data_IF_278596902528
#
_entry.id   IF_278596902528
#
_cell.length_a   1.000
_cell.length_b   1.000
_cell.length_c   1.000
_cell.angle_alpha   90.00
_cell.angle_beta   90.00
_cell.angle_gamma   90.00
#
_symmetry.space_group_name_H-M   'P 1'
#
loop_
_entity.id
_entity.type
_entity.pdbx_description
1 polymer ?
#
# COMPACT_ATOMS: atom_id res chain seq x y z
N UNK A 1 12.49 21.34 -0.46
CA UNK A 1 11.43 20.60 -0.12
C UNK A 1 11.69 19.34 -0.58
N UNK A 2 10.81 18.25 -0.09
CA UNK A 2 11.56 16.99 -0.86
C UNK A 2 10.20 16.28 -1.15
N UNK A 3 9.62 16.08 -2.56
CA UNK A 3 8.35 16.14 -2.90
C UNK A 3 8.48 14.04 -2.95
N UNK A 4 7.34 14.01 -2.45
CA UNK A 4 6.57 12.48 -2.09
C UNK A 4 5.51 11.94 -3.22
N UNK A 5 5.26 10.83 -3.06
CA UNK A 5 4.29 9.91 -4.04
C UNK A 5 3.95 8.61 -3.24
N UNK A 6 2.07 9.08 -3.00
CA UNK A 6 1.82 8.25 -2.03
C UNK A 6 0.29 7.45 -2.73
N UNK A 7 0.66 5.88 -2.99
CA UNK A 7 -0.40 4.83 -3.64
C UNK A 7 -1.01 4.88 -1.80
N UNK A 8 -2.63 5.26 -1.84
CA UNK A 8 -3.60 5.11 -0.97
C UNK A 8 -4.10 4.06 -1.03
N UNK A 9 -4.48 3.34 -1.89
CA UNK A 9 -5.17 1.83 -2.29
C UNK A 9 -4.15 0.81 -2.00
N UNK A 10 -2.68 0.94 -2.17
CA UNK A 10 -1.82 0.12 -1.40
C UNK A 10 -1.27 0.30 -0.44
N UNK A 11 -1.59 1.73 0.36
CA UNK A 11 -1.02 2.04 1.76
C UNK A 11 0.55 2.17 1.60
N UNK A 12 1.44 2.58 0.25
CA UNK A 12 2.65 2.89 -0.19
C UNK A 12 2.58 4.19 -0.08
N UNK A 13 3.76 4.34 0.50
CA UNK A 13 4.70 5.71 0.49
C UNK A 13 6.00 5.93 -0.24
N UNK A 14 6.73 6.65 -1.08
CA UNK A 14 7.96 6.36 -1.95
C UNK A 14 9.21 6.90 -0.77
N UNK A 15 8.93 7.69 0.41
CA UNK A 15 10.15 7.87 0.93
C UNK A 15 10.69 7.10 2.00
N UNK A 16 11.41 7.32 2.33
CA UNK A 16 12.74 6.28 3.22
C UNK A 16 12.24 5.51 4.32
N UNK A 17 11.20 6.55 4.90
CA UNK A 17 10.46 5.26 6.00
C UNK A 17 9.43 4.77 5.77
N UNK A 18 8.59 5.07 4.62
CA UNK A 18 7.40 4.40 4.14
C UNK A 18 7.52 3.28 2.86
N UNK A 19 8.67 3.02 2.48
CA UNK A 19 9.49 2.28 1.55
C UNK A 19 9.21 1.06 2.51
N UNK A 20 8.88 -0.10 1.46
CA UNK A 20 8.53 -1.77 2.32
C UNK A 20 7.14 -1.35 2.54
N UNK A 21 5.99 -0.89 2.62
CA UNK A 21 4.46 -0.94 2.80
C UNK A 21 4.46 0.02 4.37
N UNK A 22 5.43 0.15 4.94
CA UNK A 22 5.64 0.79 6.62
C UNK A 22 4.77 2.05 7.02
N UNK A 23 4.12 2.05 7.40
CA UNK A 23 3.20 3.23 7.88
C UNK A 23 3.82 4.44 8.40
N UNK A 24 4.23 5.46 7.71
CA UNK A 24 4.79 6.78 7.97
C UNK A 24 4.13 7.80 8.23
N UNK A 25 4.91 8.57 8.59
CA UNK A 25 4.23 9.87 8.38
C UNK A 25 3.42 10.88 7.87
N UNK A 26 4.18 10.63 6.08
CA UNK A 26 3.24 11.19 5.43
C UNK A 26 1.35 10.57 4.71
N UNK A 27 1.78 8.87 5.05
CA UNK A 27 0.30 8.37 5.05
C UNK A 27 -0.83 8.25 6.13
N UNK A 28 -0.20 8.97 7.28
CA UNK A 28 -0.70 9.40 8.86
C UNK A 28 -1.16 10.98 7.80
N UNK A 29 -0.51 11.76 7.51
CA UNK A 29 -1.19 12.50 7.17
C UNK A 29 -2.43 12.86 6.17
N UNK A 30 -1.76 11.50 4.94
CA UNK A 30 -3.44 11.35 3.88
C UNK A 30 -4.29 11.19 4.61
N UNK A 31 -4.36 9.45 5.62
CA UNK A 31 -5.10 9.33 6.23
C UNK A 31 -6.18 10.61 6.92
N UNK A 32 -5.23 11.28 7.74
CA UNK A 32 -5.78 12.65 8.37
C UNK A 32 -6.45 13.55 7.94
N UNK A 33 -6.41 14.13 6.42
CA UNK A 33 -6.20 15.56 6.18
C UNK A 33 -7.52 14.93 4.76
N UNK A 34 -7.28 13.59 4.45
CA UNK A 34 -8.25 12.96 3.26
C UNK A 34 -9.17 12.01 3.67
N UNK A 35 -9.43 11.38 4.66
CA UNK A 35 -9.88 10.64 5.74
C UNK A 35 -9.79 9.39 5.24
N UNK A 36 -8.83 8.82 4.33
CA UNK A 36 -8.63 7.45 3.90
C UNK A 36 -8.38 6.47 4.78
N UNK A 37 -9.05 5.13 4.73
CA UNK A 37 -8.32 4.26 5.18
C UNK A 37 -7.33 3.78 5.03
N UNK A 38 -6.46 3.34 5.55
CA UNK A 38 -4.76 2.84 4.77
C UNK A 38 -4.80 1.48 5.16
N UNK A 39 -4.84 0.22 4.52
CA UNK A 39 -4.67 -0.98 4.92
C UNK A 39 -3.81 -1.33 6.11
N UNK A 40 -2.79 -0.57 5.56
CA UNK A 40 -1.09 -1.21 6.86
C UNK A 40 -1.06 0.57 7.96
N UNK A 41 -2.14 0.95 7.99
CA UNK A 41 -2.37 1.72 9.06
C UNK A 41 -2.41 1.21 10.52
N UNK A 42 -1.64 1.20 11.28
CA UNK A 42 -1.69 0.40 12.74
C UNK A 42 -3.02 0.81 13.26
N UNK A 43 -3.98 -0.23 13.99
CA UNK A 43 -4.92 -0.26 14.40
C UNK A 43 -4.68 0.39 16.23
N UNK A 44 -5.01 1.64 16.19
CA UNK A 44 -4.44 2.22 18.03
C UNK A 44 -6.17 2.27 18.76
N UNK A 45 -6.00 1.48 19.72
CA UNK A 45 -7.14 2.06 20.84
C UNK A 45 -6.88 3.04 21.46
N UNK A 46 -8.18 3.59 22.05
CA UNK A 46 -7.72 4.83 23.00
C UNK A 46 -6.98 4.86 24.17
N UNK A 47 -6.42 3.46 24.69
CA UNK A 47 -5.20 3.48 25.53
C UNK A 47 -3.89 3.37 24.94
N UNK A 48 -3.66 3.04 23.59
CA UNK A 48 -2.39 2.99 22.73
C UNK A 48 -2.01 4.41 22.24
N UNK A 49 -3.08 5.32 21.99
CA UNK A 49 -3.12 6.63 21.67
C UNK A 49 -2.71 7.72 22.57
N UNK A 50 -3.05 7.44 24.24
CA UNK A 50 -3.10 7.88 25.14
C UNK A 50 -1.02 7.51 25.74
N UNK A 51 -1.03 6.58 25.96
CA UNK A 51 0.05 5.88 25.91
C UNK A 51 1.29 6.60 25.19
N UNK A 52 1.07 6.37 23.49
CA UNK A 52 1.76 7.19 22.50
C UNK A 52 1.96 8.43 22.63
N UNK A 53 1.35 9.35 23.12
CA UNK A 53 1.32 10.71 23.82
C UNK A 53 1.98 11.05 24.93
N UNK A 54 1.78 10.07 25.92
CA UNK A 54 2.74 10.21 27.28
C UNK A 54 3.94 10.14 26.76
N UNK A 55 4.52 9.33 25.78
CA UNK A 55 6.04 8.69 25.26
C UNK A 55 5.89 10.21 24.74
N UNK A 56 5.12 10.94 23.46
CA UNK A 56 5.73 11.61 23.22
C UNK A 56 5.77 13.03 23.75
N UNK A 57 5.03 13.45 24.54
CA UNK A 57 4.71 14.75 25.35
C UNK A 57 5.41 15.19 26.84
N UNK A 58 5.68 13.60 27.23
CA UNK A 58 5.61 13.60 29.03
C UNK A 58 4.50 12.87 29.25
N UNK A 59 5.06 13.06 30.56
CA UNK A 59 4.16 12.04 31.25
C UNK A 59 2.99 13.06 32.37
N UNK A 60 3.70 14.79 31.84
CA UNK A 60 2.74 15.71 32.88
C UNK A 60 1.98 15.83 31.75
N UNK A 61 2.23 15.64 30.73
CA UNK A 61 1.17 16.12 29.58
C UNK A 61 -0.23 16.33 30.12
N UNK A 62 -1.21 17.25 30.03
CA UNK A 62 -2.51 17.82 30.65
C UNK A 62 -3.11 16.82 30.34
N UNK A 63 -3.91 16.29 31.11
CA UNK A 63 -5.05 15.77 31.13
C UNK A 63 -6.42 16.14 29.95
N UNK A 64 -6.34 17.71 29.97
CA UNK A 64 -7.52 17.97 28.40
C UNK A 64 -6.78 17.66 27.23
N UNK A 65 -5.64 17.57 26.71
CA UNK A 65 -4.84 16.69 25.90
C UNK A 65 -5.78 15.36 25.17
N UNK A 66 -5.78 14.71 26.15
CA UNK A 66 -6.46 13.53 26.08
C UNK A 66 -8.04 13.34 26.26
N UNK A 67 -8.70 14.08 26.44
CA UNK A 67 -10.00 14.15 26.18
C UNK A 67 -10.72 13.90 25.22
N UNK A 68 -10.12 14.34 23.98
CA UNK A 68 -10.65 14.14 22.88
C UNK A 68 -10.05 12.18 21.91
N UNK A 69 -9.40 11.70 23.01
CA UNK A 69 -8.68 10.27 22.63
C UNK A 69 -9.64 9.45 22.93
N UNK A 70 -10.55 9.55 23.86
CA UNK A 70 -11.55 8.47 24.21
C UNK A 70 -13.11 8.39 23.23
N UNK A 71 -13.12 8.92 22.54
CA UNK A 71 -14.12 9.14 21.93
C UNK A 71 -13.58 8.13 20.58
N UNK A 72 -14.46 7.21 20.96
CA UNK A 72 -14.12 6.01 20.19
C UNK A 72 -14.41 5.75 18.86
N UNK A 73 -13.87 6.34 17.67
CA UNK A 73 -14.43 6.21 16.14
C UNK A 73 -14.99 4.95 16.21
N UNK A 74 -15.28 3.65 16.47
CA UNK A 74 -15.69 2.72 16.40
C UNK A 74 -16.67 2.10 15.16
N UNK A 75 -17.06 3.57 14.23
CA UNK A 75 -17.55 3.99 13.56
C UNK A 75 -17.39 3.28 12.30
N UNK A 76 -16.01 3.45 12.37
CA UNK A 76 -15.27 3.13 10.80
C UNK A 76 -14.57 1.81 10.50
N UNK A 77 -14.44 0.88 11.36
CA UNK A 77 -13.63 -0.58 11.22
C UNK A 77 -14.67 -1.61 12.47
N UNK A 78 -15.85 -1.87 11.15
CA UNK A 78 -16.18 -3.49 11.35
C UNK A 78 -15.00 -4.63 10.34
N UNK A 79 -14.39 -5.07 11.84
CA UNK A 79 -13.51 -6.51 10.89
C UNK A 79 -15.12 -7.59 10.78
N UNK A 80 -15.50 -7.17 9.88
CA UNK A 80 -15.96 -8.29 8.68
C UNK A 80 -15.89 -7.78 7.52
N UNK A 81 -14.87 -8.93 6.80
CA UNK A 81 -15.46 -9.00 4.88
C UNK A 81 -16.92 -9.72 5.00
N UNK A 82 -17.97 -8.98 4.55
CA UNK A 82 -19.09 -9.42 3.59
C UNK A 82 -18.97 -8.80 2.44
N UNK A 83 -18.06 -9.38 1.16
CA UNK A 83 -18.67 -9.22 -0.20
C UNK A 83 -20.21 -8.48 0.19
N UNK A 84 -20.63 -7.41 -0.71
CA UNK A 84 -21.56 -6.69 -1.40
C UNK A 84 -22.66 -6.90 -0.07
N UNK A 85 -22.77 -5.26 0.36
CA UNK A 85 -23.95 -4.28 -0.02
C UNK A 85 -23.81 -3.06 0.94
N UNK A 86 -24.04 -2.19 -0.47
CA UNK A 86 -24.05 -0.54 -0.41
C UNK A 86 -24.18 -0.14 0.74
N UNK A 87 -24.02 1.44 1.44
CA UNK A 87 -24.63 2.18 2.36
C UNK A 87 -25.76 2.89 2.08
N UNK A 88 -26.95 2.58 2.33
CA UNK A 88 -28.33 3.50 2.60
C UNK A 88 -28.00 4.35 3.44
N UNK A 89 -27.96 5.65 2.84
CA UNK A 89 -28.49 7.16 3.78
C UNK A 89 -29.91 7.17 3.04
N UNK A 90 -30.68 7.63 4.29
CA UNK A 90 -32.07 8.06 3.92
C UNK A 90 -31.95 9.61 3.75
N UNK A 91 -32.26 10.05 2.13
CA UNK A 91 -32.46 11.11 1.56
C UNK A 91 -33.80 10.74 1.21
N UNK A 92 -34.81 11.51 1.56
CA UNK A 92 -36.55 11.00 0.83
C UNK A 92 -36.84 12.58 -0.58
N UNK A 93 -37.19 11.64 -1.25
CA UNK A 93 -38.01 12.09 -2.49
C UNK A 93 -37.43 13.09 -3.46
N UNK A 94 -37.63 12.13 -4.86
CA UNK A 94 -37.61 13.05 -6.42
C UNK A 94 -37.18 12.42 -7.30
N UNK A 95 -37.65 11.62 -7.88
CA UNK A 95 -37.82 11.03 -9.40
C UNK A 95 -36.54 11.10 -10.26
N UNK A 96 -36.40 9.79 -11.18
CA UNK A 96 -36.60 9.05 -12.07
C UNK A 96 -35.32 9.61 -12.96
N UNK A 97 -34.17 8.57 -12.75
CA UNK A 97 -32.94 8.14 -13.48
C UNK A 97 -32.07 6.97 -13.02
N UNK A 98 -32.46 5.68 -13.24
CA UNK A 98 -31.50 4.57 -12.34
C UNK A 98 -31.28 3.67 -13.61
N UNK A 99 -31.28 3.45 -15.02
CA UNK A 99 -30.91 2.37 -15.98
C UNK A 99 -29.21 2.48 -16.48
N UNK A 100 -28.56 3.59 -16.59
CA UNK A 100 -27.27 4.02 -17.15
C UNK A 100 -26.10 3.49 -16.47
N UNK A 101 -26.13 3.50 -14.82
CA UNK A 101 -24.97 3.86 -14.23
C UNK A 101 -24.47 2.65 -13.50
N UNK A 102 -25.18 1.62 -13.74
CA UNK A 102 -24.78 -0.10 -13.37
C UNK A 102 -24.07 -0.76 -14.46
N UNK A 103 -24.08 -0.08 -16.03
CA UNK A 103 -23.62 -0.80 -17.00
C UNK A 103 -22.19 -0.09 -17.63
N UNK A 104 -21.61 0.79 -16.97
CA UNK A 104 -20.50 1.49 -16.95
C UNK A 104 -19.24 0.56 -15.92
N UNK A 105 -19.91 0.53 -14.85
CA UNK A 105 -19.44 0.08 -13.60
C UNK A 105 -18.49 -1.83 -14.00
N UNK A 106 -19.45 -2.38 -14.50
CA UNK A 106 -19.34 -3.53 -14.89
C UNK A 106 -17.98 -3.54 -15.99
N UNK A 107 -18.23 -2.42 -17.16
CA UNK A 107 -17.39 -2.75 -18.25
C UNK A 107 -15.66 -2.18 -17.53
N UNK A 108 -15.66 -1.26 -16.92
CA UNK A 108 -14.41 -0.98 -15.95
C UNK A 108 -13.64 -2.09 -15.62
N UNK A 109 -14.45 -2.51 -14.76
CA UNK A 109 -13.92 -3.63 -13.79
C UNK A 109 -13.72 -4.91 -14.71
N UNK A 110 -14.42 -5.46 -15.74
CA UNK A 110 -14.00 -5.95 -16.60
C UNK A 110 -12.32 -5.85 -17.27
N UNK A 111 -12.38 -4.63 -17.78
CA UNK A 111 -11.33 -3.84 -18.26
C UNK A 111 -9.99 -4.25 -17.52
N UNK A 112 -10.36 -3.92 -16.28
CA UNK A 112 -9.14 -3.67 -15.21
C UNK A 112 -8.66 -5.19 -15.01
N UNK A 113 -9.43 -6.32 -14.87
CA UNK A 113 -8.89 -7.72 -15.04
C UNK A 113 -8.43 -8.21 -16.01
N UNK A 114 -8.70 -7.84 -17.41
CA UNK A 114 -8.22 -7.94 -18.57
C UNK A 114 -6.74 -7.48 -18.34
N UNK A 115 -6.44 -6.10 -18.69
CA UNK A 115 -5.16 -5.78 -18.02
C UNK A 115 -4.27 -6.31 -17.24
N UNK A 116 -4.77 -6.35 -15.77
CA UNK A 116 -4.48 -7.16 -15.27
C UNK A 116 -3.45 -8.60 -15.55
N UNK A 117 -4.36 -9.33 -15.89
CA UNK A 117 -4.50 -10.73 -16.36
C UNK A 117 -2.96 -10.54 -17.53
N UNK A 118 -3.31 -9.60 -18.49
CA UNK A 118 -2.39 -9.51 -19.52
C UNK A 118 -0.94 -9.48 -19.04
N UNK A 119 -0.87 -8.46 -17.62
CA UNK A 119 0.49 -7.76 -17.75
C UNK A 119 0.97 -9.13 -16.36
N UNK A 120 0.57 -9.76 -15.62
CA UNK A 120 0.56 -10.65 -15.12
C UNK A 120 1.38 -12.38 -16.22
N UNK A 121 1.02 -12.21 -17.40
CA UNK A 121 0.89 -13.51 -18.12
C UNK A 121 2.57 -12.46 -19.26
N UNK A 122 2.77 -11.55 -19.01
CA UNK A 122 4.03 -10.91 -19.57
C UNK A 122 5.04 -10.98 -18.19
N UNK A 123 4.74 -10.81 -17.34
CA UNK A 123 5.29 -11.25 -15.96
C UNK A 123 6.14 -12.59 -16.06
N UNK A 124 5.08 -13.45 -16.31
CA UNK A 124 5.59 -14.95 -16.10
C UNK A 124 7.08 -15.27 -17.42
N UNK A 125 6.20 -14.61 -18.80
CA UNK A 125 7.20 -14.81 -19.44
C UNK A 125 8.28 -14.16 -19.99
N UNK A 126 8.72 -13.20 -19.12
CA UNK A 126 9.56 -12.24 -19.21
C UNK A 126 10.42 -12.97 -17.63
N UNK A 127 9.79 -13.76 -16.77
CA UNK A 127 10.57 -14.94 -15.36
C UNK A 127 11.42 -16.08 -16.72
N UNK A 128 10.54 -16.81 -17.26
CA UNK A 128 11.21 -17.60 -18.62
C UNK A 128 12.62 -17.25 -19.43
N UNK A 129 12.45 -16.14 -19.70
CA UNK A 129 13.37 -15.56 -20.47
C UNK A 129 14.48 -15.50 -19.27
N UNK A 130 14.66 -14.74 -18.44
CA UNK A 130 15.68 -14.60 -17.53
C UNK A 130 16.37 -16.30 -16.71
N UNK A 131 15.25 -17.08 -16.71
CA UNK A 131 15.68 -18.43 -16.39
C UNK A 131 16.79 -19.01 -17.68
N UNK A 132 16.45 -18.69 -19.02
CA UNK A 132 16.66 -19.51 -20.50
C UNK A 132 18.41 -18.82 -20.28
N UNK A 133 18.15 -17.31 -20.18
CA UNK A 133 19.68 -16.65 -19.90
C UNK A 133 20.69 -17.23 -18.89
N UNK A 134 19.83 -17.30 -17.72
CA UNK A 134 20.72 -18.14 -17.02
C UNK A 134 21.60 -19.69 -17.03
N UNK A 135 20.35 -20.28 -17.83
CA UNK A 135 20.75 -21.82 -18.19
C UNK A 135 21.82 -21.58 -18.64
N UNK A 136 22.25 -20.41 -19.76
CA UNK A 136 23.13 -20.47 -20.68
C UNK A 136 24.53 -20.13 -20.10
N UNK A 137 24.60 -19.45 -18.86
CA UNK A 137 25.66 -19.02 -18.52
C UNK A 137 25.87 -18.83 -17.40
N UNK A 138 26.79 -20.31 -17.02
CA UNK A 138 27.03 -21.00 -16.15
C UNK A 138 28.43 -20.71 -15.08
N UNK A 139 28.51 -19.20 -14.85
CA UNK A 139 30.32 -18.36 -14.79
C UNK A 139 29.46 -18.81 -12.46
N UNK A 140 30.95 -18.73 -12.34
CA UNK A 140 30.60 -18.74 -10.60
C UNK A 140 30.03 -17.53 -10.20
N UNK A 141 30.54 -16.64 -10.62
CA UNK A 141 29.96 -14.93 -10.54
C UNK A 141 28.27 -14.80 -10.33
N UNK A 142 28.32 -15.17 -11.70
CA UNK A 142 26.40 -15.48 -11.72
C UNK A 142 25.88 -16.11 -11.22
N UNK A 143 26.24 -17.35 -10.93
CA UNK A 143 25.50 -18.18 -10.32
C UNK A 143 25.46 -17.70 -8.76
N UNK A 144 26.25 -16.93 -7.96
CA UNK A 144 26.48 -16.39 -7.27
C UNK A 144 25.12 -15.06 -6.74
N UNK A 145 25.49 -14.28 -8.50
CA UNK A 145 24.50 -13.66 -8.69
C UNK A 145 22.98 -14.16 -8.23
N UNK A 146 22.76 -15.23 -8.96
CA UNK A 146 21.26 -15.85 -8.88
C UNK A 146 20.72 -16.03 -7.66
N UNK A 147 21.41 -16.90 -7.04
CA UNK A 147 21.58 -17.11 -5.16
C UNK A 147 21.09 -16.26 -4.61
N UNK A 148 21.83 -14.99 -4.46
CA UNK A 148 21.47 -13.69 -3.79
C UNK A 148 19.93 -13.33 -4.41
N UNK A 149 19.92 -13.37 -5.35
CA UNK A 149 18.23 -12.39 -6.59
C UNK A 149 17.38 -13.59 -5.78
N UNK A 150 17.55 -15.04 -5.63
CA UNK A 150 16.63 -15.84 -5.21
C UNK A 150 16.45 -15.70 -3.38
N UNK A 151 17.59 -15.51 -2.71
CA UNK A 151 17.49 -15.22 -1.38
C UNK A 151 16.41 -13.81 -0.95
N UNK A 152 16.44 -13.09 -2.11
CA UNK A 152 15.81 -11.62 -1.72
C UNK A 152 14.49 -11.70 -2.80
N UNK A 153 13.84 -12.85 -3.41
CA UNK A 153 12.54 -12.71 -3.89
C UNK A 153 11.79 -14.29 -3.15
N UNK A 154 12.58 -14.58 -1.88
CA UNK A 154 11.99 -15.67 -1.02
C UNK A 154 11.73 -14.54 0.11
N UNK A 155 11.64 -13.47 0.16
CA UNK A 155 11.62 -12.71 1.20
C UNK A 155 9.96 -12.17 1.13
N UNK A 156 9.34 -12.11 -0.18
CA UNK A 156 8.28 -11.82 -0.60
C UNK A 156 7.31 -12.71 -0.22
N UNK A 157 6.28 -12.58 0.54
CA UNK A 157 5.31 -13.45 0.91
C UNK A 157 3.79 -12.61 1.00
N UNK A 158 3.82 -11.21 0.70
CA UNK A 158 2.43 -10.73 0.43
C UNK A 158 2.65 -9.55 -0.57
N UNK A 159 1.47 -9.31 -0.40
CA UNK A 159 1.39 -8.60 -1.95
C UNK A 159 1.72 -7.21 -1.95
N UNK A 160 1.48 -6.81 -0.46
CA UNK A 160 2.12 -5.50 -0.28
C UNK A 160 3.89 -5.47 -0.47
N UNK A 161 4.49 -6.59 -0.13
CA UNK A 161 5.85 -6.81 -0.37
C UNK A 161 5.72 -6.69 -1.92
N UNK A 162 5.58 -7.37 -2.64
CA UNK A 162 5.65 -7.62 -4.02
C UNK A 162 4.98 -6.04 -4.78
N UNK A 163 4.26 -5.58 -4.36
CA UNK A 163 4.08 -4.53 -5.17
C UNK A 163 5.32 -3.30 -5.02
N UNK A 164 5.95 -3.29 -3.37
CA UNK A 164 6.86 -2.36 -3.13
C UNK A 164 8.26 -2.89 -3.71
N UNK A 165 8.25 -4.19 -3.84
CA UNK A 165 9.39 -4.61 -4.14
C UNK A 165 9.59 -4.08 -5.95
N UNK A 166 8.37 -3.99 -6.61
CA UNK A 166 8.49 -3.98 -8.07
C UNK A 166 8.30 -2.55 -7.76
N UNK A 167 7.92 -1.83 -7.36
CA UNK A 167 8.18 0.12 -7.34
C UNK A 167 9.74 0.08 -6.72
N UNK A 168 10.37 -0.56 -6.22
CA UNK A 168 11.85 0.00 -6.07
C UNK A 168 12.85 -0.62 -7.19
N UNK A 169 12.49 -1.55 -8.00
CA UNK A 169 13.27 -2.24 -8.88
C UNK A 169 13.40 -0.86 -10.01
N UNK A 170 12.69 0.21 -10.19
CA UNK A 170 12.81 2.06 -11.14
C UNK A 170 14.00 2.74 -10.24
N UNK A 171 14.09 2.52 -9.23
CA UNK A 171 15.17 3.13 -8.19
C UNK A 171 16.49 2.79 -8.69
N UNK A 172 16.29 2.11 -9.10
CA UNK A 172 18.41 1.31 -8.74
C UNK A 172 19.33 2.32 -9.77
N UNK A 173 18.64 3.10 -10.67
CA UNK A 173 19.62 3.45 -11.97
C UNK A 173 19.76 5.21 -11.41
N UNK A 174 20.48 5.53 -10.24
CA UNK A 174 20.97 6.85 -10.26
C UNK A 174 22.50 6.06 -9.55
N UNK A 175 22.99 6.48 -11.17
CA UNK A 175 24.47 5.99 -11.49
C UNK A 175 25.71 6.85 -10.30
N UNK A 176 26.31 6.40 -9.87
CA UNK A 176 27.58 6.93 -8.52
C UNK A 176 28.02 7.51 -9.97
N UNK A 177 28.28 9.29 -9.67
CA UNK A 177 29.09 9.97 -10.41
C UNK A 177 30.43 9.44 -9.23
N UNK A 178 31.38 8.47 -10.13
CA UNK A 178 32.99 8.51 -9.45
C UNK A 178 33.49 9.57 -9.99
N UNK A 179 33.68 10.58 -9.08
CA UNK A 179 34.69 11.58 -8.67
C UNK A 179 36.01 10.99 -8.90
N UNK A 180 36.68 11.35 -10.21
CA UNK A 180 38.56 11.54 -9.94
C UNK A 180 38.49 12.86 -9.86
#
# INVERSE_FOLDING_TARGET
MFLYTIDAALGICDCPFGIGGKFCKHLCAVQQNFGVLLPNAPILTPSDKKMLAKLALGYDASEYFFENMDLDDSKSRSDNIPINKSPQRNIQKGVDTKVDFILETKKKESEVNRKHTSAVESLKENFHKLIEIASENNTADFTNCIIKANVELKKITTSTQLASFLCNLRKGRSSKQIGV
#
